data_IF_372758678592
#
_entry.id   IF_372758678592
#
_cell.length_a   1.000
_cell.length_b   1.000
_cell.length_c   1.000
_cell.angle_alpha   90.00
_cell.angle_beta   90.00
_cell.angle_gamma   90.00
#
_symmetry.space_group_name_H-M   'P 1'
#
loop_
_entity.id
_entity.type
_entity.pdbx_description
1 polymer ?
#
# COMPACT_ATOMS: atom_id res chain seq x y z
N UNK A 1 8.27 -12.29 -7.98
CA UNK A 1 6.89 -13.48 -7.28
C UNK A 1 5.70 -12.81 -7.50
N UNK A 2 4.78 -13.52 -7.59
CA UNK A 2 3.57 -12.55 -7.44
C UNK A 2 2.13 -13.53 -6.84
N UNK A 3 1.17 -13.08 -6.09
CA UNK A 3 0.43 -13.54 -5.59
C UNK A 3 -1.08 -12.73 -5.90
N UNK A 4 -2.03 -13.33 -6.09
CA UNK A 4 -3.32 -12.81 -6.16
C UNK A 4 -4.59 -13.51 -5.22
N UNK A 5 -4.99 -12.70 -4.42
CA UNK A 5 -5.93 -13.12 -3.69
C UNK A 5 -7.27 -12.54 -4.44
N UNK A 6 -8.26 -13.41 -5.20
CA UNK A 6 -9.45 -12.77 -5.68
C UNK A 6 -10.53 -12.44 -4.43
N UNK A 7 -10.61 -12.95 -3.62
CA UNK A 7 -11.80 -12.81 -2.76
C UNK A 7 -11.56 -11.23 -1.76
N UNK A 8 -10.24 -11.28 -1.88
CA UNK A 8 -9.84 -9.55 -0.86
C UNK A 8 -9.61 -8.68 -2.33
N UNK A 9 -9.57 -8.80 -3.30
CA UNK A 9 -9.25 -7.80 -4.59
C UNK A 9 -7.80 -7.12 -4.24
N UNK A 10 -6.98 -8.13 -3.85
CA UNK A 10 -5.24 -7.37 -3.52
C UNK A 10 -4.31 -7.98 -4.27
N UNK A 11 -3.40 -8.03 -5.17
CA UNK A 11 -2.23 -8.41 -5.62
C UNK A 11 -1.02 -7.87 -5.08
N UNK A 12 -0.01 -9.07 -4.66
CA UNK A 12 0.76 -8.55 -4.20
C UNK A 12 2.21 -8.96 -4.75
N UNK A 13 2.86 -8.14 -5.08
CA UNK A 13 4.44 -8.49 -5.87
C UNK A 13 5.23 -7.96 -5.32
N UNK A 14 6.01 -8.74 -4.76
CA UNK A 14 7.24 -8.64 -3.90
C UNK A 14 8.62 -9.96 -4.67
N UNK A 15 9.96 -9.35 -4.39
CA UNK A 15 11.51 -10.20 -4.68
C UNK A 15 11.52 -11.16 -4.76
N UNK A 16 12.39 -11.83 -5.09
CA UNK A 16 12.49 -13.17 -4.59
C UNK A 16 13.28 -13.04 -3.58
N UNK A 17 12.96 -13.19 -2.55
CA UNK A 17 13.37 -13.06 -1.08
C UNK A 17 12.75 -14.30 -0.06
N UNK A 18 13.35 -14.73 0.66
CA UNK A 18 13.23 -15.45 1.95
C UNK A 18 12.65 -14.09 3.23
N UNK A 19 11.61 -14.41 3.93
CA UNK A 19 11.57 -13.49 5.12
C UNK A 19 11.08 -14.54 6.03
N UNK A 20 10.74 -13.90 7.23
CA UNK A 20 9.79 -14.73 8.68
C UNK A 20 9.96 -13.48 9.30
N UNK A 21 8.80 -12.89 9.75
CA UNK A 21 8.33 -12.38 10.95
C UNK A 21 8.35 -13.13 12.20
N UNK A 22 9.32 -13.48 13.31
CA UNK A 22 8.88 -13.82 14.44
C UNK A 22 9.98 -13.25 15.42
N UNK A 23 9.08 -13.63 16.40
CA UNK A 23 9.34 -12.28 18.06
C UNK A 23 10.53 -12.95 18.64
N UNK A 24 10.76 -13.67 17.80
CA UNK A 24 12.26 -14.49 18.75
C UNK A 24 13.67 -14.21 17.48
N UNK A 25 13.17 -13.48 16.73
CA UNK A 25 14.30 -12.48 16.02
C UNK A 25 15.01 -11.28 16.76
N UNK A 26 14.17 -10.81 17.85
CA UNK A 26 14.49 -9.68 18.50
C UNK A 26 14.63 -8.22 18.08
N UNK A 27 13.74 -8.55 16.70
CA UNK A 27 13.15 -7.21 15.88
C UNK A 27 12.39 -6.36 16.32
N UNK A 28 13.27 -5.04 16.84
CA UNK A 28 12.54 -3.86 17.30
C UNK A 28 12.55 -2.58 16.25
N UNK A 29 13.36 -3.29 15.54
CA UNK A 29 13.67 -1.94 14.03
C UNK A 29 13.15 -1.44 13.58
N UNK A 30 11.50 -1.58 13.39
CA UNK A 30 10.12 -1.27 13.02
C UNK A 30 9.40 -0.09 13.95
N UNK A 31 9.77 -0.89 14.86
CA UNK A 31 9.30 -0.45 16.40
C UNK A 31 9.74 1.37 17.18
N UNK A 32 11.31 1.27 16.16
CA UNK A 32 11.97 2.13 16.76
C UNK A 32 12.33 3.33 15.74
N UNK A 33 11.72 3.19 14.64
CA UNK A 33 12.03 4.02 13.14
C UNK A 33 10.38 4.37 12.68
N UNK A 34 9.25 3.91 13.29
CA UNK A 34 8.07 4.09 12.81
C UNK A 34 6.78 3.64 13.46
N UNK A 35 6.46 4.84 14.67
CA UNK A 35 5.69 4.22 15.40
C UNK A 35 3.99 4.44 14.84
N UNK A 36 3.35 3.70 14.80
CA UNK A 36 1.90 3.58 14.11
C UNK A 36 1.03 4.66 14.45
N UNK A 37 0.74 4.80 13.14
CA UNK A 37 -1.35 5.72 13.09
C UNK A 37 -1.89 4.50 13.39
N UNK A 38 -3.02 5.29 14.26
CA UNK A 38 -4.50 3.96 14.56
C UNK A 38 -5.39 4.97 13.92
N UNK A 39 -6.13 4.23 13.31
CA UNK A 39 -7.51 4.78 13.18
C UNK A 39 -8.19 4.27 14.75
N UNK A 40 -9.58 4.43 14.65
CA UNK A 40 -10.40 4.90 15.87
C UNK A 40 -10.75 3.19 16.49
N UNK A 41 -11.00 2.66 15.30
CA UNK A 41 -11.48 1.29 15.69
C UNK A 41 -9.84 0.21 16.55
N UNK A 42 -9.19 0.69 16.03
CA UNK A 42 -7.38 0.23 16.14
C UNK A 42 -7.30 1.09 17.92
N UNK A 43 -7.59 2.31 17.85
CA UNK A 43 -7.30 3.04 19.37
C UNK A 43 -9.02 1.98 20.22
N UNK A 44 -9.71 2.41 19.87
CA UNK A 44 -10.73 1.31 20.67
C UNK A 44 -10.63 -0.02 20.98
N UNK A 45 -9.72 -0.67 20.40
CA UNK A 45 -9.63 -2.34 20.41
C UNK A 45 -8.52 -2.17 21.22
N UNK A 46 -7.38 -1.23 21.33
CA UNK A 46 -6.39 -1.19 22.55
C UNK A 46 -7.02 -0.44 23.81
N UNK A 47 -8.07 0.41 23.87
CA UNK A 47 -9.04 0.70 25.08
C UNK A 47 -9.28 -0.08 25.30
N UNK A 48 -10.26 -1.47 25.08
CA UNK A 48 -11.19 -2.68 25.39
C UNK A 48 -9.69 -3.68 25.73
N UNK A 49 -8.61 -3.76 25.68
CA UNK A 49 -7.05 -4.09 25.86
C UNK A 49 -6.93 -4.14 26.93
N UNK A 50 -7.42 -3.30 27.55
CA UNK A 50 -7.08 -2.64 28.94
C UNK A 50 -5.81 -1.58 28.87
N UNK A 51 -5.36 -1.11 27.54
CA UNK A 51 -4.26 0.00 27.23
C UNK A 51 -5.03 1.18 27.31
N UNK A 52 -4.32 2.24 28.48
CA UNK A 52 -4.33 3.55 28.68
C UNK A 52 -2.98 4.21 28.14
N UNK A 53 -3.44 5.53 27.90
CA UNK A 53 -2.12 6.48 27.86
C UNK A 53 -1.31 6.55 26.75
N UNK A 54 -1.51 5.64 25.77
CA UNK A 54 -0.71 5.38 25.01
C UNK A 54 -0.41 6.14 23.47
N UNK A 55 -1.50 6.93 23.07
CA UNK A 55 -1.91 7.56 21.32
C UNK A 55 -2.80 8.93 22.26
N UNK A 56 -2.78 10.08 21.47
CA UNK A 56 -2.88 11.25 21.36
C UNK A 56 -3.72 11.59 20.34
N UNK A 57 -4.65 12.28 20.46
CA UNK A 57 -5.92 12.54 18.81
C UNK A 57 -5.23 13.56 18.03
N UNK A 58 -4.88 13.41 16.64
CA UNK A 58 -4.62 14.24 15.78
C UNK A 58 -5.22 14.93 14.49
N UNK A 59 -6.78 14.30 14.51
CA UNK A 59 -7.92 14.89 14.06
C UNK A 59 -8.41 14.09 13.53
N UNK A 60 -9.37 13.50 12.45
CA UNK A 60 -10.37 13.11 11.83
C UNK A 60 -10.56 11.61 11.97
N UNK A 61 -10.40 11.14 13.48
CA UNK A 61 -10.18 10.01 13.94
C UNK A 61 -8.86 9.24 13.69
N UNK A 62 -7.75 9.98 13.41
CA UNK A 62 -6.52 9.07 13.72
C UNK A 62 -5.85 9.64 14.93
N UNK A 63 -5.53 8.64 15.49
CA UNK A 63 -4.47 8.68 16.98
C UNK A 63 -3.30 8.77 16.53
N UNK A 64 -2.15 9.22 16.99
CA UNK A 64 -0.55 8.89 16.75
C UNK A 64 -0.19 8.12 18.47
N UNK A 65 0.52 7.07 17.83
CA UNK A 65 1.15 6.09 19.24
C UNK A 65 2.35 7.14 19.41
N UNK A 66 2.54 7.04 20.80
CA UNK A 66 3.45 7.82 21.56
C UNK A 66 4.44 7.52 21.57
N UNK A 67 5.72 8.13 21.51
CA UNK A 67 7.00 7.53 21.63
C UNK A 67 7.24 7.20 23.15
N UNK A 68 8.43 6.37 23.23
CA UNK A 68 8.97 6.30 24.70
C UNK A 68 10.29 7.11 24.87
N UNK A 69 10.36 7.64 26.20
CA UNK A 69 11.66 8.00 26.12
C UNK A 69 12.86 7.61 25.97
N UNK A 70 14.02 8.11 24.82
CA UNK A 70 14.68 7.19 24.21
C UNK A 70 14.08 6.84 23.31
N UNK A 71 12.76 7.07 22.48
CA UNK A 71 12.33 6.77 21.07
C UNK A 71 11.77 6.12 20.98
N UNK A 72 11.11 5.70 19.60
CA UNK A 72 10.44 4.71 19.32
C UNK A 72 9.01 3.94 20.02
N UNK A 73 8.46 2.93 19.74
CA UNK A 73 6.89 3.00 19.98
C UNK A 73 6.53 2.56 21.70
N UNK A 74 5.55 3.25 21.95
CA UNK A 74 5.40 3.13 23.63
C UNK A 74 5.23 1.63 24.07
N UNK A 75 5.05 0.70 23.18
CA UNK A 75 4.76 -0.98 23.27
C UNK A 75 5.70 -1.15 22.85
N UNK A 76 6.93 -1.11 23.17
CA UNK A 76 7.94 -1.86 22.98
C UNK A 76 9.09 -2.00 24.04
N UNK A 77 9.09 -3.51 24.48
CA UNK A 77 9.66 -3.21 26.09
C UNK A 77 10.66 -4.94 25.64
N UNK A 78 11.75 -5.11 25.79
CA UNK A 78 12.89 -5.73 25.86
C UNK A 78 12.90 -6.41 24.48
N UNK A 79 13.12 -5.53 23.14
CA UNK A 79 12.53 -5.92 21.93
C UNK A 79 11.58 -6.37 21.71
N UNK A 80 10.83 -6.24 22.09
CA UNK A 80 9.36 -7.25 21.78
C UNK A 80 8.53 -6.30 21.87
N UNK A 81 7.42 -6.25 21.13
CA UNK A 81 6.20 -5.87 21.10
C UNK A 81 5.09 -6.26 22.12
N UNK A 82 4.52 -5.78 22.85
CA UNK A 82 3.59 -5.61 24.02
C UNK A 82 2.21 -6.06 24.04
N UNK A 83 2.07 -5.67 22.59
CA UNK A 83 1.06 -5.50 21.97
C UNK A 83 1.10 -6.53 20.69
N UNK A 84 1.91 -7.38 19.96
CA UNK A 84 2.07 -8.32 18.93
C UNK A 84 0.98 -9.15 18.63
N UNK A 85 -0.44 -9.64 19.19
CA UNK A 85 -1.27 -10.35 18.88
C UNK A 85 -2.27 -8.83 18.79
N UNK A 86 -2.62 -8.00 18.75
CA UNK A 86 -3.48 -7.72 18.67
C UNK A 86 -2.61 -5.98 17.78
N UNK A 87 -1.70 -6.07 17.04
CA UNK A 87 -1.14 -5.15 16.22
C UNK A 87 -2.34 -4.07 15.33
N UNK A 88 -2.15 -3.33 15.06
CA UNK A 88 -2.54 -2.04 14.06
C UNK A 88 -1.81 -2.69 12.83
N UNK A 89 -3.26 -2.27 11.83
CA UNK A 89 -2.62 -2.91 10.63
C UNK A 89 -1.60 -2.42 9.51
N UNK A 90 -0.97 -1.24 10.01
CA UNK A 90 0.38 -0.45 9.70
C UNK A 90 1.31 -1.21 9.95
N UNK A 91 1.11 -1.75 11.32
CA UNK A 91 2.37 -2.88 12.08
C UNK A 91 2.37 -4.08 11.33
N UNK A 92 0.86 -4.67 11.18
CA UNK A 92 0.79 -5.94 10.20
C UNK A 92 1.00 -6.46 8.37
N UNK A 93 0.75 -4.67 8.14
CA UNK A 93 1.15 -4.91 7.10
C UNK A 93 2.74 -4.88 6.72
N UNK A 94 3.60 -3.91 7.62
CA UNK A 94 4.92 -4.61 7.25
C UNK A 94 5.34 -6.11 6.96
N UNK A 95 6.04 -6.45 5.83
CA UNK A 95 6.75 -5.82 5.17
C UNK A 95 6.50 -4.59 3.72
N UNK A 96 4.83 -5.26 3.87
CA UNK A 96 4.43 -4.78 2.26
C UNK A 96 3.83 -3.61 2.74
N UNK A 97 3.73 -3.03 1.88
CA UNK A 97 2.82 -1.44 1.74
C UNK A 97 1.41 -1.36 0.40
N UNK A 98 0.75 -1.16 0.72
CA UNK A 98 -0.51 -0.68 -0.38
C UNK A 98 0.55 0.50 -1.72
N UNK A 99 0.46 0.11 -2.49
CA UNK A 99 1.25 0.74 -3.92
C UNK A 99 0.73 1.75 -4.72
N UNK A 100 -0.13 0.76 -5.28
CA UNK A 100 -1.25 1.57 -6.45
C UNK A 100 -2.61 1.11 -6.81
N UNK A 101 -3.45 1.42 -6.92
CA UNK A 101 -4.76 1.17 -7.40
C UNK A 101 -4.86 0.49 -8.84
N UNK A 102 -4.76 -0.26 -9.98
CA UNK A 102 -4.54 -0.93 -11.19
C UNK A 102 -6.24 -0.62 -11.14
N UNK A 103 -6.75 0.02 -12.20
CA UNK A 103 -8.34 0.40 -12.48
C UNK A 103 -8.85 -0.56 -13.63
N UNK A 104 -7.76 -1.21 -14.17
CA UNK A 104 -7.67 -1.60 -15.34
C UNK A 104 -8.32 -3.09 -14.96
N UNK A 105 -7.69 -3.56 -14.17
CA UNK A 105 -7.97 -4.63 -13.40
C UNK A 105 -8.63 -4.78 -12.43
N UNK A 106 -8.88 -3.40 -11.53
CA UNK A 106 -9.75 -3.24 -10.33
C UNK A 106 -9.52 -3.63 -9.26
N UNK A 107 -7.71 -4.34 -8.88
CA UNK A 107 -7.65 -4.22 -7.73
C UNK A 107 -6.51 -3.73 -7.16
N UNK A 108 -6.13 -3.50 -5.93
CA UNK A 108 -5.31 -3.18 -5.12
C UNK A 108 -3.85 -3.72 -5.05
N UNK A 109 -3.21 -2.98 -5.08
CA UNK A 109 -1.41 -3.14 -5.54
C UNK A 109 -1.08 -3.55 -4.80
N UNK A 110 -0.14 -4.48 -3.84
CA UNK A 110 0.77 -3.87 -2.69
C UNK A 110 1.73 -4.76 -3.35
N UNK A 111 2.68 -3.63 -2.55
CA UNK A 111 4.60 -4.37 -2.81
C UNK A 111 4.89 -4.35 -1.56
N UNK A 112 6.42 -5.76 -1.73
CA UNK A 112 6.87 -5.48 -0.59
C UNK A 112 7.77 -4.33 -0.26
N UNK A 113 8.05 -3.23 0.92
CA UNK A 113 9.14 -2.39 0.72
C UNK A 113 10.34 -1.86 0.64
N UNK A 114 10.95 -1.68 -0.18
CA UNK A 114 12.64 -1.57 -0.68
C UNK A 114 13.16 -1.39 0.87
N UNK A 115 12.70 -0.18 1.82
CA UNK A 115 13.37 -0.01 3.07
C UNK A 115 12.93 -1.05 3.97
N UNK A 116 12.25 -2.25 4.14
CA UNK A 116 12.45 -3.40 4.56
C UNK A 116 13.68 -4.15 4.41
N UNK A 117 14.02 -4.18 3.33
CA UNK A 117 15.18 -4.75 2.70
C UNK A 117 16.79 -4.00 3.84
N UNK A 118 16.74 -2.84 3.96
CA UNK A 118 17.79 -2.43 4.93
C UNK A 118 17.80 -2.43 6.29
N UNK A 119 16.42 -2.88 6.79
CA UNK A 119 16.00 -2.52 8.37
C UNK A 119 15.42 -3.98 8.68
N UNK A 120 14.89 -4.61 8.37
CA UNK A 120 14.45 -6.07 8.72
C UNK A 120 15.20 -7.04 9.21
N UNK A 121 15.24 -7.51 10.46
CA UNK A 121 16.04 -8.86 10.82
C UNK A 121 15.28 -10.29 9.95
N UNK A 122 14.35 -10.11 9.40
CA UNK A 122 13.55 -11.14 9.09
C UNK A 122 13.86 -11.61 7.60
N UNK A 123 14.38 -10.72 7.04
CA UNK A 123 15.03 -10.25 5.48
C UNK A 123 16.52 -11.81 5.96
N UNK A 124 16.08 -12.84 4.33
CA UNK A 124 17.06 -13.75 4.48
C UNK A 124 16.30 -15.36 5.10
N UNK A 125 15.15 -14.94 6.72
CA UNK A 125 15.09 -16.07 7.31
C UNK A 125 13.55 -16.63 6.98
N UNK A 126 13.83 -18.05 6.45
CA UNK A 126 12.69 -18.84 5.89
C UNK A 126 12.05 -18.68 4.70
N UNK A 127 11.26 -19.14 4.70
CA UNK A 127 10.15 -18.68 3.40
C UNK A 127 9.48 -18.43 3.77
N UNK A 128 9.16 -17.44 2.69
CA UNK A 128 7.67 -16.48 2.81
C UNK A 128 6.39 -17.52 3.02
N UNK A 129 5.91 -17.73 3.74
CA UNK A 129 4.70 -18.51 3.83
C UNK A 129 3.39 -17.91 2.86
N UNK A 130 2.41 -18.41 2.33
CA UNK A 130 1.53 -17.79 1.90
C UNK A 130 0.44 -17.06 2.58
N UNK A 131 0.15 -18.12 3.60
CA UNK A 131 -0.48 -17.34 4.49
C UNK A 131 0.32 -15.92 5.41
N UNK A 132 1.07 -15.56 5.41
CA UNK A 132 1.87 -14.68 6.03
C UNK A 132 1.54 -13.71 4.85
N UNK A 133 1.64 -14.06 3.28
CA UNK A 133 1.46 -12.60 2.76
C UNK A 133 -0.01 -12.33 2.51
N UNK A 134 -0.98 -13.13 2.58
CA UNK A 134 -2.49 -13.04 2.92
C UNK A 134 -2.60 -12.14 4.18
N UNK A 135 -2.30 -12.37 4.68
CA UNK A 135 -2.34 -11.39 6.31
C UNK A 135 -1.98 -9.89 6.29
N UNK A 136 -1.03 -9.92 5.42
CA UNK A 136 -0.36 -8.67 5.05
C UNK A 136 -1.22 -8.00 4.46
N UNK A 137 -1.56 -8.54 3.12
CA UNK A 137 -2.59 -8.22 2.02
C UNK A 137 -3.46 -7.78 2.32
N UNK A 138 -4.56 -8.45 3.46
CA UNK A 138 -5.57 -8.29 4.19
C UNK A 138 -5.51 -6.71 4.82
N UNK A 139 -4.00 -6.50 5.79
CA UNK A 139 -4.03 -5.57 6.54
C UNK A 139 -3.41 -3.96 5.85
N UNK A 140 -2.90 -4.69 4.44
CA UNK A 140 -3.01 -3.54 3.01
C UNK A 140 -4.00 -2.87 2.89
N UNK A 141 -5.03 -3.70 3.07
CA UNK A 141 -6.69 -3.72 2.08
C UNK A 141 -6.64 -2.95 3.13
N UNK A 142 -6.83 -2.99 4.20
CA UNK A 142 -7.56 -2.39 5.70
C UNK A 142 -6.66 -0.69 5.47
N UNK A 143 -5.85 -0.09 5.27
CA UNK A 143 -5.21 0.83 5.47
C UNK A 143 -5.18 1.40 3.99
N UNK A 144 -5.60 1.40 3.13
CA UNK A 144 -6.29 1.77 1.99
C UNK A 144 -7.88 1.92 2.33
N UNK A 145 -8.25 1.10 2.79
CA UNK A 145 -10.20 2.09 2.93
C UNK A 145 -10.15 2.59 4.30
N UNK A 146 -9.47 2.48 5.41
CA UNK A 146 -9.33 3.31 5.97
C UNK A 146 -8.77 4.93 6.00
N UNK A 147 -7.77 4.81 4.81
CA UNK A 147 -7.74 6.19 4.09
C UNK A 147 -9.05 6.92 3.42
N UNK A 148 -9.35 5.76 2.89
CA UNK A 148 -11.02 6.29 2.15
C UNK A 148 -11.91 6.66 2.86
N UNK A 149 -12.32 6.04 3.87
CA UNK A 149 -13.07 6.50 5.22
C UNK A 149 -12.52 7.77 5.70
N UNK A 150 -11.78 7.70 6.17
CA UNK A 150 -11.10 9.34 6.59
C UNK A 150 -11.16 10.29 5.79
N UNK A 151 -11.12 10.24 4.59
CA UNK A 151 -11.34 11.46 3.25
C UNK A 151 -12.85 11.25 3.09
N UNK A 152 -13.84 10.47 3.13
CA UNK A 152 -14.95 10.28 3.12
C UNK A 152 -15.66 11.07 4.46
N UNK A 153 -14.86 11.67 5.47
CA UNK A 153 -15.66 12.88 6.43
C UNK A 153 -15.71 14.03 5.63
N UNK A 154 -14.90 14.07 4.86
CA UNK A 154 -15.07 15.70 3.50
C UNK A 154 -14.62 15.76 2.56
N UNK A 155 -15.08 14.70 1.92
CA UNK A 155 -15.52 14.13 0.41
C UNK A 155 -16.29 13.54 0.30
N UNK A 156 -16.85 13.16 -0.68
CA UNK A 156 -17.40 12.13 -1.59
C UNK A 156 -16.97 10.85 -1.34
N UNK A 157 -17.40 9.42 -1.17
CA UNK A 157 -16.89 8.34 -0.84
C UNK A 157 -16.34 8.14 -2.47
N UNK A 158 -16.79 8.48 -4.07
CA UNK A 158 -16.05 8.26 -5.09
C UNK A 158 -14.79 8.97 -5.26
N UNK A 159 -14.82 10.61 -4.58
CA UNK A 159 -13.39 11.25 -4.82
C UNK A 159 -12.72 10.93 -3.73
N UNK A 160 -12.98 10.24 -2.34
CA UNK A 160 -12.08 10.08 -1.13
C UNK A 160 -11.73 8.90 -2.03
N UNK A 161 -12.25 7.78 -2.57
CA UNK A 161 -11.69 6.74 -3.62
C UNK A 161 -10.40 6.95 -4.47
N UNK A 162 -10.54 8.28 -5.40
CA UNK A 162 -9.95 8.63 -6.08
C UNK A 162 -8.64 8.95 -5.68
N UNK A 163 -8.59 10.34 -4.75
CA UNK A 163 -8.03 10.76 -4.08
C UNK A 163 -6.86 9.73 -3.61
N UNK A 164 -7.34 8.98 -2.59
CA UNK A 164 -6.46 7.91 -2.59
C UNK A 164 -5.64 6.78 -2.96
N UNK A 165 -6.49 6.56 -4.12
CA UNK A 165 -6.28 5.37 -5.06
C UNK A 165 -4.75 6.38 -5.79
N UNK A 166 -4.97 7.11 -6.33
CA UNK A 166 -3.81 8.29 -7.06
C UNK A 166 -2.79 9.13 -6.68
N UNK A 167 -3.01 9.03 -4.99
CA UNK A 167 -1.82 10.07 -4.30
C UNK A 167 -0.82 8.72 -3.37
N UNK A 168 -1.44 7.68 -3.53
CA UNK A 168 -0.91 6.19 -2.73
C UNK A 168 0.77 6.10 -3.08
N UNK A 169 1.15 6.03 -4.95
CA UNK A 169 2.02 5.92 -5.08
C UNK A 169 3.38 6.99 -4.90
N UNK A 170 2.60 8.34 -4.78
CA UNK A 170 3.69 9.45 -4.34
C UNK A 170 3.53 9.84 -2.83
N UNK A 171 3.05 9.30 -2.18
CA UNK A 171 2.70 9.26 -0.46
C UNK A 171 4.07 7.96 -0.12
N UNK A 172 3.71 7.02 -0.81
CA UNK A 172 4.94 6.00 -0.59
C UNK A 172 6.03 5.86 -1.02
N UNK A 173 6.60 6.86 -2.04
CA UNK A 173 7.59 7.33 -2.53
C UNK A 173 8.21 6.53 -3.81
N UNK A 174 7.07 5.75 -4.33
CA UNK A 174 6.97 4.99 -5.29
C UNK A 174 7.47 6.33 -6.95
N UNK A 175 6.64 6.91 -7.08
CA UNK A 175 6.85 8.14 -7.70
C UNK A 175 7.32 9.06 -7.20
N UNK A 176 8.40 10.53 -8.10
CA UNK A 176 8.93 11.21 -7.56
C UNK A 176 8.59 12.52 -8.00
N UNK A 177 7.46 12.25 -8.86
CA UNK A 177 6.84 13.24 -9.71
C UNK A 177 5.91 13.62 -9.25
N UNK A 178 4.77 14.92 -10.15
CA UNK A 178 3.59 14.50 -9.63
C UNK A 178 2.43 13.36 -10.38
N UNK A 179 1.41 13.17 -9.70
CA UNK A 179 0.74 12.09 -10.04
C UNK A 179 0.50 12.06 -12.23
N UNK A 180 0.39 13.20 -12.73
CA UNK A 180 0.31 13.48 -13.98
C UNK A 180 1.50 13.04 -14.65
N UNK A 181 2.20 13.30 -14.04
CA UNK A 181 3.99 13.03 -15.42
C UNK A 181 4.27 11.83 -14.59
N UNK A 182 3.52 11.06 -14.09
CA UNK A 182 4.41 9.58 -13.15
C UNK A 182 3.72 8.22 -14.07
N UNK A 183 2.02 9.15 -13.89
CA UNK A 183 1.16 7.66 -13.75
C UNK A 183 0.31 7.75 -15.51
N UNK A 184 -0.32 6.22 -15.76
CA UNK A 184 -1.24 6.78 -16.85
C UNK A 184 -2.19 7.35 -16.65
N UNK A 185 -2.34 8.39 -17.21
CA UNK A 185 -3.58 9.06 -17.54
C UNK A 185 -5.01 8.37 -17.26
N UNK A 186 -5.31 7.34 -18.12
CA UNK A 186 -6.63 6.53 -17.99
C UNK A 186 -6.75 5.49 -17.13
N UNK A 187 -5.58 4.86 -16.43
CA UNK A 187 -5.70 3.55 -15.57
C UNK A 187 -4.92 4.10 -13.92
N UNK A 188 -4.10 5.37 -14.03
CA UNK A 188 -3.68 5.42 -12.74
C UNK A 188 -2.12 4.52 -12.75
N UNK A 189 -1.75 3.64 -13.59
CA UNK A 189 -0.61 2.60 -13.34
C UNK A 189 0.72 3.64 -12.89
N UNK A 190 1.69 3.18 -12.00
CA UNK A 190 2.64 3.98 -12.34
C UNK A 190 3.72 3.70 -13.54
N UNK A 191 4.15 4.83 -14.03
CA UNK A 191 5.33 4.75 -15.44
C UNK A 191 6.23 5.33 -15.38
N UNK A 192 6.31 5.53 -14.32
CA UNK A 192 7.90 6.91 -13.86
C UNK A 192 7.98 6.44 -12.58
N UNK A 193 8.69 5.00 -12.24
CA UNK A 193 9.13 4.26 -10.43
C UNK A 193 10.41 5.48 -10.51
N UNK A 194 10.28 5.28 -9.09
CA UNK A 194 11.63 6.07 -8.40
C UNK A 194 12.71 5.06 -7.99
N UNK A 195 14.45 5.33 -8.22
CA UNK A 195 15.23 4.67 -7.78
C UNK A 195 14.75 2.86 -6.97
N UNK A 196 14.47 3.66 -6.24
CA UNK A 196 14.34 2.67 -5.01
C UNK A 196 13.13 1.90 -4.84
N UNK A 197 12.04 1.69 -5.89
CA UNK A 197 11.17 1.05 -6.50
C UNK A 197 11.52 0.10 -7.77
N UNK A 198 13.17 0.96 -8.36
CA UNK A 198 13.51 -0.32 -9.44
C UNK A 198 13.52 -1.71 -9.29
N UNK A 199 13.32 -1.96 -8.35
CA UNK A 199 13.77 -3.27 -7.74
C UNK A 199 12.03 -4.28 -8.70
N UNK A 200 10.78 -3.74 -8.86
CA UNK A 200 9.84 -3.75 -9.33
C UNK A 200 9.83 -3.26 -11.13
N UNK A 201 10.60 -3.57 -11.63
CA UNK A 201 11.04 -2.87 -13.08
C UNK A 201 9.65 -3.65 -14.12
N UNK A 202 9.51 -4.87 -13.77
CA UNK A 202 8.88 -5.27 -14.34
C UNK A 202 7.26 -5.13 -13.97
N UNK A 203 6.98 -4.49 -13.23
CA UNK A 203 5.36 -4.03 -13.32
C UNK A 203 5.27 -2.85 -14.24
N UNK A 204 6.79 -2.28 -15.19
CA UNK A 204 6.30 -0.80 -15.80
C UNK A 204 5.90 -1.35 -16.55
N UNK A 205 4.75 -0.57 -17.12
CA UNK A 205 4.02 -0.43 -18.23
C UNK A 205 5.43 0.60 -19.23
N UNK A 206 5.28 0.37 -20.70
CA UNK A 206 5.55 1.04 -22.24
C UNK A 206 4.73 2.12 -21.97
N UNK A 207 5.19 3.23 -21.98
CA UNK A 207 4.03 4.51 -22.76
C UNK A 207 3.89 5.39 -23.59
N UNK A 208 3.60 6.37 -23.90
CA UNK A 208 3.36 7.73 -24.93
C UNK A 208 3.25 8.48 -23.54
N UNK A 209 4.40 9.76 -23.99
CA UNK A 209 4.27 10.65 -23.45
C UNK A 209 3.85 11.58 -24.06
N UNK A 210 2.71 12.26 -23.77
CA UNK A 210 1.60 13.33 -24.61
C UNK A 210 2.18 14.96 -24.10
N UNK A 211 3.21 14.98 -23.47
CA UNK A 211 3.87 16.23 -23.05
C UNK A 211 3.23 16.71 -21.20
N UNK A 212 1.98 16.85 -21.61
CA UNK A 212 1.32 17.17 -20.50
C UNK A 212 0.95 15.76 -19.42
N UNK A 213 0.51 14.38 -19.83
CA UNK A 213 0.07 13.33 -19.34
C UNK A 213 0.66 12.04 -20.32
N UNK A 214 0.94 10.86 -19.49
CA UNK A 214 1.79 9.89 -19.80
C UNK A 214 0.13 8.81 -20.30
N UNK A 215 -0.08 7.78 -20.90
CA UNK A 215 -0.72 6.86 -21.66
C UNK A 215 0.18 5.37 -21.98
N UNK A 216 -0.16 4.18 -20.79
CA UNK A 216 0.61 3.02 -21.19
C UNK A 216 -0.11 2.10 -22.41
N UNK A 217 0.87 1.45 -22.84
CA UNK A 217 0.65 1.02 -24.41
C UNK A 217 -0.59 -0.10 -24.17
N UNK A 218 -1.18 -0.87 -23.06
CA UNK A 218 -2.44 -1.34 -22.60
C UNK A 218 -3.45 -0.42 -22.70
N UNK A 219 -3.73 0.89 -22.41
CA UNK A 219 -5.05 1.70 -22.34
C UNK A 219 -4.83 1.90 -23.74
N UNK A 220 -3.81 2.52 -24.27
CA UNK A 220 -3.70 3.12 -26.12
C UNK A 220 -4.09 1.78 -26.96
N UNK A 221 -3.64 0.43 -26.83
CA UNK A 221 -4.17 -0.66 -27.67
C UNK A 221 -5.83 -1.03 -27.08
N UNK A 222 -6.45 -1.11 -25.86
CA UNK A 222 -8.18 -0.80 -25.55
C UNK A 222 -8.47 0.11 -26.45
N UNK A 223 -8.18 1.49 -26.24
CA UNK A 223 -8.83 2.01 -26.59
C UNK A 223 -8.97 2.29 -28.74
N UNK A 224 -7.86 1.88 -28.80
CA UNK A 224 -7.82 1.28 -30.63
C UNK A 224 -8.86 0.19 -31.05
N UNK A 225 -9.37 -0.89 -30.11
CA UNK A 225 -9.76 -1.84 -29.90
C UNK A 225 -11.09 -1.35 -29.97
N UNK A 226 -11.64 -0.35 -29.01
CA UNK A 226 -12.67 0.12 -28.92
C UNK A 226 -13.23 0.72 -29.88
N UNK A 227 -12.44 2.02 -30.22
CA UNK A 227 -12.95 2.57 -31.88
C UNK A 227 -13.08 1.60 -32.98
N UNK A 228 -11.76 0.83 -32.89
CA UNK A 228 -12.47 -0.25 -34.11
C UNK A 228 -13.72 -1.07 -34.14
N UNK A 229 -14.51 -1.24 -32.63
CA UNK A 229 -15.14 -1.73 -32.48
C UNK A 229 -16.54 -1.02 -33.27
N UNK A 230 -16.69 0.51 -32.77
CA UNK A 230 -17.41 1.69 -32.88
C UNK A 230 -17.39 1.32 -34.46
N UNK A 231 -16.01 2.01 -35.07
CA UNK A 231 -16.27 1.83 -36.38
C UNK A 231 -16.65 0.76 -37.45
N UNK A 232 -16.67 -0.38 -37.30
CA UNK A 232 -17.23 -1.79 -37.63
C UNK A 232 -18.57 -2.02 -37.58
N UNK A 233 -19.09 -1.65 -36.46
CA UNK A 233 -20.63 -0.89 -36.01
C UNK A 233 -21.21 0.22 -35.89
N UNK A 234 -20.42 1.28 -36.70
CA UNK A 234 -21.25 2.24 -37.65
C UNK A 234 -22.46 2.21 -38.43
N UNK A 235 -23.50 2.47 -38.18
CA UNK A 235 -24.46 2.67 -39.58
C UNK A 235 -24.11 3.04 -40.69
N UNK A 236 -23.26 4.04 -40.86
CA UNK A 236 -22.61 4.81 -41.98
C UNK A 236 -21.96 3.83 -42.66
N UNK A 237 -21.62 2.34 -42.69
CA UNK A 237 -20.37 1.49 -42.93
C UNK A 237 -21.10 0.32 -43.71
N UNK A 238 -22.76 0.51 -44.69
CA UNK A 238 -23.28 -0.51 -45.04
C UNK A 238 -23.71 0.37 -46.38
#
# INVERSE_FOLDING_TARGET
MESIFHDIHVRVIYPEISFKCDPSLECSVCCKIAPADLNEDEYKQLIRAGYRDFAYPVGFGIYQMKERMGGGCIFLKDYKCEIHNIRPASCRAFPFTPAFFDFYDKVLVCVFDPKALKMCKGIGKGKIEEKLVYECALACRKLFTDRIKIISKIRKPEEAFLLVALSTPKKIGMIKDSPWRSQCYCCGHPLKISEEYKIYKEIQRNFVDYGEFLVCEKCLGEDIEKRRRELLFSPDVL
#
